data_IF_421006449622
#
_entry.id   IF_421006449622
#
_cell.length_a   1.000
_cell.length_b   1.000
_cell.length_c   1.000
_cell.angle_alpha   90.00
_cell.angle_beta   90.00
_cell.angle_gamma   90.00
#
_symmetry.space_group_name_H-M   'P 1'
#
loop_
_entity.id
_entity.type
_entity.pdbx_description
1 polymer ?
#
# COMPACT_ATOMS: atom_id res chain seq x y z
N UNK A 1 6.62 -2.38 0.57
CA UNK A 1 5.77 -2.51 -0.30
C UNK A 1 4.52 -1.13 -0.28
N UNK A 2 4.14 -1.04 -1.16
CA UNK A 2 3.30 0.42 -1.08
C UNK A 2 1.50 -0.37 -1.84
N UNK A 3 0.72 -0.27 -1.18
CA UNK A 3 -0.30 -0.43 -1.90
C UNK A 3 -1.31 0.82 -2.06
N UNK A 4 -2.20 0.60 -2.74
CA UNK A 4 -2.96 2.23 -3.02
C UNK A 4 -4.63 1.69 -2.91
N UNK A 5 -4.88 2.78 -1.98
CA UNK A 5 -6.39 2.66 -1.90
C UNK A 5 -7.25 3.58 -2.14
N UNK A 6 -8.45 4.09 -2.59
CA UNK A 6 -9.23 4.96 -2.99
C UNK A 6 -9.24 5.73 -2.11
N UNK A 7 -9.44 6.71 -1.49
CA UNK A 7 -10.01 7.51 -0.26
C UNK A 7 -11.70 7.55 0.43
N UNK A 8 -12.09 7.39 -0.74
CA UNK A 8 -13.89 7.59 -0.84
C UNK A 8 -14.05 5.54 -0.34
N UNK A 9 -13.34 4.79 -0.51
CA UNK A 9 -13.49 3.18 -0.42
C UNK A 9 -12.85 2.41 1.09
N UNK A 10 -11.41 3.08 1.21
CA UNK A 10 -10.79 2.57 2.55
C UNK A 10 -10.05 3.71 2.70
N UNK A 11 -9.94 4.62 3.44
CA UNK A 11 -8.95 5.95 4.00
C UNK A 11 -8.17 5.47 4.82
N UNK A 12 -7.08 6.29 5.08
CA UNK A 12 -6.11 5.78 6.18
C UNK A 12 -7.17 5.61 7.61
N UNK A 13 -7.87 7.09 7.43
CA UNK A 13 -9.10 7.24 8.77
C UNK A 13 -9.27 5.71 8.98
N UNK A 14 -10.34 5.38 8.09
CA UNK A 14 -10.91 4.33 8.18
C UNK A 14 -9.74 2.89 8.48
N UNK A 15 -8.52 2.88 8.16
CA UNK A 15 -7.73 1.83 8.64
C UNK A 15 -7.02 1.97 10.16
N UNK A 16 -7.21 3.57 10.43
CA UNK A 16 -6.65 3.97 12.09
C UNK A 16 -7.47 3.50 12.47
N UNK A 17 -9.18 3.34 12.42
CA UNK A 17 -9.87 2.65 13.15
C UNK A 17 -10.00 1.73 13.17
N UNK A 18 -10.22 0.65 12.24
CA UNK A 18 -10.03 -0.71 12.35
C UNK A 18 -8.88 -1.16 13.49
N UNK A 19 -8.24 -0.50 14.15
CA UNK A 19 -6.76 -0.51 15.00
C UNK A 19 -6.09 -1.64 14.78
N UNK A 20 -5.70 -2.49 16.41
CA UNK A 20 -5.02 -3.28 15.92
C UNK A 20 -5.71 -4.93 15.23
N UNK A 21 -6.91 -5.04 15.23
CA UNK A 21 -7.23 -6.10 14.68
C UNK A 21 -7.17 -6.00 13.22
N UNK A 22 -7.07 -4.94 12.86
CA UNK A 22 -6.60 -4.69 11.20
C UNK A 22 -8.40 -5.03 10.35
N UNK A 23 -7.58 -4.81 8.96
CA UNK A 23 -8.57 -4.61 7.77
C UNK A 23 -8.10 -5.59 6.99
N UNK A 24 -9.34 -6.63 6.09
CA UNK A 24 -8.86 -7.54 5.27
C UNK A 24 -8.15 -6.56 3.84
N UNK A 25 -7.10 -6.57 2.91
CA UNK A 25 -6.82 -5.49 1.85
C UNK A 25 -7.35 -6.61 0.95
N UNK A 26 -8.99 -6.81 0.75
CA UNK A 26 -9.56 -7.19 -0.86
C UNK A 26 -9.80 -6.17 -2.47
N UNK A 27 -10.23 -7.25 -2.52
CA UNK A 27 -11.12 -6.70 -4.10
C UNK A 27 -10.00 -6.23 -4.86
N UNK A 28 -8.58 -6.60 -4.92
CA UNK A 28 -7.49 -6.79 -5.39
C UNK A 28 -7.69 -7.84 -7.18
N UNK A 29 -7.84 -7.08 -8.45
CA UNK A 29 -8.23 -8.25 -9.42
C UNK A 29 -7.11 -7.88 -10.69
N UNK A 30 -6.18 -7.39 -10.66
CA UNK A 30 -4.79 -6.89 -11.22
C UNK A 30 -4.05 -8.65 -10.55
N UNK A 31 -3.50 -9.19 -12.15
CA UNK A 31 -2.73 -10.40 -11.42
C UNK A 31 -1.75 -10.54 -11.41
N UNK A 32 -0.85 -8.77 -11.19
CA UNK A 32 0.54 -8.62 -10.74
C UNK A 32 0.44 -8.01 -9.29
N UNK A 33 -0.96 -7.34 -9.12
CA UNK A 33 -0.86 -6.69 -7.89
C UNK A 33 -0.66 -8.36 -6.67
N UNK A 34 -1.97 -8.99 -7.35
CA UNK A 34 -2.22 -10.26 -6.78
C UNK A 34 -1.00 -11.18 -6.14
N UNK A 35 -0.20 -11.35 -7.05
CA UNK A 35 1.12 -11.88 -7.03
C UNK A 35 2.01 -11.31 -5.91
N UNK A 36 1.82 -10.06 -5.85
CA UNK A 36 2.59 -9.00 -5.39
C UNK A 36 1.92 -9.25 -3.43
N UNK A 37 0.07 -9.74 -3.51
CA UNK A 37 0.24 -10.30 -2.08
C UNK A 37 0.40 -11.43 -1.86
N UNK A 38 0.53 -12.08 -2.87
CA UNK A 38 0.99 -13.74 -2.44
C UNK A 38 2.14 -13.93 -1.90
N UNK A 39 3.49 -12.77 -2.21
CA UNK A 39 4.67 -12.72 -1.76
C UNK A 39 4.83 -11.76 -0.32
N UNK A 40 3.92 -11.51 0.20
CA UNK A 40 3.94 -10.75 1.51
C UNK A 40 4.05 -11.85 2.52
N UNK A 41 4.55 -11.21 3.69
CA UNK A 41 5.00 -11.83 4.70
C UNK A 41 4.35 -11.14 6.18
N UNK A 42 4.36 -11.85 6.99
CA UNK A 42 3.49 -11.08 8.36
C UNK A 42 4.69 -10.68 8.88
N UNK A 43 4.23 -9.49 9.48
CA UNK A 43 5.37 -8.33 9.28
C UNK A 43 6.11 -7.29 8.69
N UNK A 44 5.48 -7.37 6.87
CA UNK A 44 5.97 -6.40 6.30
C UNK A 44 5.23 -5.59 6.48
N UNK A 45 5.80 -4.21 6.21
CA UNK A 45 5.55 -2.76 6.37
C UNK A 45 4.98 -2.41 5.05
N UNK A 46 3.94 -1.62 5.02
CA UNK A 46 3.46 -1.33 3.52
C UNK A 46 3.04 0.11 3.29
N UNK A 47 3.47 0.70 2.28
CA UNK A 47 3.16 2.40 2.48
C UNK A 47 1.60 2.34 2.10
N UNK A 48 1.01 2.97 2.77
CA UNK A 48 -0.51 3.29 2.68
C UNK A 48 -0.45 4.85 1.44
N UNK A 49 -1.28 4.30 0.27
CA UNK A 49 -1.05 5.58 -0.70
C UNK A 49 -2.78 6.12 -0.94
N UNK A 50 -3.17 6.83 -1.06
CA UNK A 50 -4.37 7.37 -1.57
C UNK A 50 -4.32 7.44 -2.73
N UNK A 51 -5.01 6.71 -3.62
CA UNK A 51 -4.98 7.03 -4.92
C UNK A 51 -6.34 7.93 -5.17
N UNK A 52 -6.30 8.00 -6.59
CA UNK A 52 -7.77 8.71 -7.32
C UNK A 52 -7.23 10.41 -6.93
N UNK A 53 -7.92 10.38 -5.44
CA UNK A 53 -7.89 11.73 -4.82
C UNK A 53 -7.07 11.73 -3.56
N UNK A 54 -5.99 13.03 -3.77
CA UNK A 54 -4.81 13.08 -2.98
C UNK A 54 -3.66 12.60 -4.06
N UNK A 55 -3.57 11.68 -4.24
CA UNK A 55 -2.49 10.76 -4.20
C UNK A 55 -1.28 11.30 -3.77
N UNK A 56 -0.96 10.61 -2.92
CA UNK A 56 -0.11 10.96 -1.38
C UNK A 56 -0.34 9.88 -1.10
N UNK A 57 1.04 9.79 -0.15
CA UNK A 57 1.46 8.38 1.11
C UNK A 57 1.41 8.69 1.94
N UNK A 58 0.11 8.46 2.64
CA UNK A 58 -0.64 9.11 3.54
C UNK A 58 -0.02 8.47 5.33
N UNK A 59 0.90 7.09 5.50
CA UNK A 59 0.72 5.88 6.32
C UNK A 59 1.41 4.77 6.32
N UNK A 60 1.73 4.14 6.88
CA UNK A 60 2.29 2.79 7.04
C UNK A 60 1.28 2.00 7.57
N UNK A 61 1.52 0.50 7.41
CA UNK A 61 0.08 -0.94 7.41
C UNK A 61 1.31 -1.73 7.60
N UNK A 62 1.28 -2.57 8.44
CA UNK A 62 2.03 -3.94 8.56
C UNK A 62 1.12 -5.00 8.53
N UNK A 63 1.55 -5.79 7.79
CA UNK A 63 0.17 -7.25 6.98
C UNK A 63 0.81 -8.07 8.63
N UNK A 64 -0.59 -8.67 8.96
CA UNK A 64 -0.42 -9.19 9.85
C UNK A 64 -0.73 -10.95 10.11
N UNK A 65 -1.66 -10.90 8.69
CA UNK A 65 -2.32 -12.06 7.76
C UNK A 65 -1.66 -11.96 6.82
N UNK A 66 -0.88 -13.49 6.26
CA UNK A 66 -0.04 -13.60 5.07
C UNK A 66 -1.43 -13.94 4.74
N UNK A 67 -1.62 -13.88 2.36
CA UNK A 67 -2.27 -14.20 1.74
C UNK A 67 -3.17 -15.35 2.24
N UNK A 68 -4.88 -15.31 2.00
CA UNK A 68 -5.94 -16.43 1.90
C UNK A 68 -6.36 -15.72 0.64
N UNK A 69 -7.66 -16.44 0.25
CA UNK A 69 -8.80 -16.22 -0.59
C UNK A 69 -9.37 -14.93 -0.23
N UNK A 70 -9.52 -14.46 -1.17
CA UNK A 70 -10.45 -13.29 -1.20
C UNK A 70 -11.99 -13.47 -1.43
N UNK A 71 -12.88 -12.93 -0.16
CA UNK A 71 -14.05 -13.57 0.21
C UNK A 71 -15.00 -12.47 -1.17
N UNK A 72 -14.32 -11.39 -1.12
CA UNK A 72 -15.54 -10.69 -2.32
C UNK A 72 -15.27 -11.37 -3.92
N UNK A 73 -14.06 -11.96 -4.08
CA UNK A 73 -13.90 -13.15 -5.41
C UNK A 73 -14.48 -14.02 -5.18
N UNK A 74 -15.67 -14.96 -6.10
CA UNK A 74 -16.41 -15.52 -6.34
C UNK A 74 -15.98 -16.85 -6.98
N UNK A 75 -14.61 -16.65 -8.08
CA UNK A 75 -14.42 -17.10 -8.79
C UNK A 75 -12.89 -17.66 -7.74
N UNK A 76 -12.48 -17.28 -6.65
CA UNK A 76 -11.52 -17.86 -5.98
C UNK A 76 -10.09 -17.66 -6.51
N UNK A 77 -9.67 -17.02 -7.78
CA UNK A 77 -8.43 -16.70 -8.17
C UNK A 77 -7.42 -15.48 -7.28
N UNK A 78 -8.44 -14.69 -6.83
CA UNK A 78 -7.67 -13.43 -6.21
C UNK A 78 -7.39 -13.80 -4.43
N UNK A 79 -6.65 -12.96 -4.30
CA UNK A 79 -6.16 -12.89 -2.76
C UNK A 79 -6.33 -11.89 -1.99
N UNK A 80 -6.10 -11.82 -0.37
CA UNK A 80 -6.20 -10.70 0.14
C UNK A 80 -5.37 -11.00 1.33
N UNK A 81 -4.95 -10.30 1.98
CA UNK A 81 -3.84 -9.98 3.37
C UNK A 81 -4.62 -9.27 4.50
N UNK A 82 -4.76 -9.39 5.58
CA UNK A 82 -4.80 -8.51 6.36
C UNK A 82 -3.60 -7.73 6.94
N UNK A 83 -4.46 -6.23 6.99
CA UNK A 83 -3.26 -5.23 7.73
C UNK A 83 -3.81 -4.65 8.35
N UNK A 84 -2.71 -3.71 9.90
CA UNK A 84 -3.38 -2.82 10.43
C UNK A 84 -2.66 -1.87 10.52
N UNK A 85 -3.02 -0.76 11.31
CA UNK A 85 -2.43 0.11 11.40
C UNK A 85 -1.72 0.77 11.72
N UNK A 86 -0.19 1.43 11.32
CA UNK A 86 1.02 1.47 12.16
C UNK A 86 1.06 2.74 12.52
N UNK A 87 1.15 3.33 11.35
CA UNK A 87 1.45 4.62 12.13
C UNK A 87 0.99 5.83 10.66
N UNK A 88 0.80 7.42 10.99
CA UNK A 88 -0.19 8.30 9.81
C UNK A 88 2.04 9.02 9.64
N UNK A 89 1.60 9.19 8.44
CA UNK A 89 3.12 10.51 8.25
C UNK A 89 2.65 11.64 8.59
N UNK A 90 3.68 12.16 8.84
CA UNK A 90 3.87 13.54 9.78
C UNK A 90 3.54 14.64 8.31
N UNK A 91 4.56 14.08 7.22
CA UNK A 91 4.17 14.73 6.06
C UNK A 91 3.32 14.07 5.17
N UNK A 92 2.27 13.82 4.65
CA UNK A 92 1.74 12.95 3.40
C UNK A 92 3.20 13.69 1.83
N UNK A 93 3.58 12.31 1.46
CA UNK A 93 4.60 12.41 0.54
C UNK A 93 3.42 11.91 -1.05
N UNK A 94 3.82 13.66 -1.60
CA UNK A 94 2.57 13.67 -3.21
C UNK A 94 3.32 12.80 -4.23
N UNK A 95 2.60 12.10 -5.51
CA UNK A 95 3.11 11.64 -6.29
C UNK A 95 3.77 12.43 -7.18
N UNK A 96 3.38 13.65 -7.11
CA UNK A 96 4.29 14.71 -7.61
C UNK A 96 5.78 15.36 -7.25
N UNK A 97 5.72 14.71 -5.89
CA UNK A 97 7.00 15.26 -5.12
C UNK A 97 8.11 13.90 -5.20
N UNK A 98 7.16 12.75 -5.65
CA UNK A 98 8.28 11.62 -5.81
C UNK A 98 8.50 11.72 -7.12
N UNK A 99 7.67 12.10 -7.74
CA UNK A 99 8.45 12.34 -9.25
C UNK A 99 9.47 13.08 -9.78
N UNK A 100 9.54 14.15 -8.82
CA UNK A 100 10.78 15.20 -9.07
C UNK A 100 11.78 14.57 -8.47
N UNK A 101 11.93 13.36 -7.52
CA UNK A 101 13.16 12.80 -6.66
C UNK A 101 14.11 11.88 -7.97
N UNK A 102 14.84 11.59 -8.35
CA UNK A 102 15.50 11.32 -9.53
C UNK A 102 15.78 9.72 -9.03
N UNK A 103 16.41 9.46 -7.80
CA UNK A 103 16.49 8.47 -6.93
C UNK A 103 14.94 7.45 -6.47
N UNK A 104 14.21 7.80 -7.24
CA UNK A 104 12.59 7.11 -7.24
C UNK A 104 11.89 6.96 -8.47
N UNK A 105 13.27 6.97 -9.53
CA UNK A 105 12.20 7.56 -10.96
C UNK A 105 11.94 6.07 -11.32
N UNK A 106 13.00 4.94 -10.87
CA UNK A 106 12.83 3.41 -11.10
C UNK A 106 11.49 2.86 -10.75
N UNK A 107 10.67 3.26 -9.60
CA UNK A 107 9.80 2.63 -8.71
C UNK A 107 8.37 2.25 -9.78
N UNK A 108 7.86 1.35 -9.99
CA UNK A 108 6.22 1.08 -10.35
C UNK A 108 4.96 1.53 -9.98
N UNK A 109 4.91 3.00 -8.63
CA UNK A 109 4.26 3.86 -8.36
C UNK A 109 4.45 4.89 -9.91
N UNK A 110 5.63 5.03 -10.20
CA UNK A 110 5.49 5.81 -11.54
C UNK A 110 5.07 5.36 -12.78
N UNK A 111 6.01 4.30 -13.01
CA UNK A 111 6.24 3.28 -13.85
C UNK A 111 4.95 2.88 -14.28
N UNK A 112 4.31 1.99 -13.55
CA UNK A 112 2.71 1.48 -13.62
C UNK A 112 1.35 1.88 -13.17
N UNK A 113 0.80 3.28 -13.63
CA UNK A 113 0.19 3.92 -12.71
C UNK A 113 -1.45 3.13 -12.31
N UNK A 114 -1.23 1.63 -12.97
CA UNK A 114 -2.50 0.99 -12.85
C UNK A 114 -2.29 -0.40 -11.71
N UNK A 115 -0.92 -0.25 -10.94
CA UNK A 115 -0.35 -1.61 -10.12
C UNK A 115 -0.95 -0.45 -8.82
N UNK A 116 -1.70 -1.67 -8.23
CA UNK A 116 -2.61 -1.07 -7.20
C UNK A 116 -1.33 -1.83 -5.96
N UNK A 117 -0.48 -2.58 -6.02
CA UNK A 117 0.48 -3.44 -5.21
C UNK A 117 1.48 -3.57 -5.80
N UNK A 118 2.79 -3.18 -5.33
CA UNK A 118 4.13 -3.14 -5.73
C UNK A 118 5.04 -2.97 -4.86
N UNK A 119 6.28 -3.92 -4.93
CA UNK A 119 7.54 -3.59 -3.94
C UNK A 119 8.29 -2.21 -4.33
N UNK A 120 8.62 -2.15 -3.32
CA UNK A 120 9.62 -0.70 -2.47
C UNK A 120 10.83 -1.28 -2.07
N UNK A 121 11.60 -0.80 -3.19
CA UNK A 121 13.39 -1.50 -2.52
C UNK A 121 13.33 -0.19 -1.33
N UNK A 122 15.03 -1.35 -0.37
CA UNK A 122 15.26 -0.86 0.66
C UNK A 122 15.78 0.80 0.58
N UNK A 123 16.79 1.16 -0.73
CA UNK A 123 16.69 2.59 -0.53
C UNK A 123 15.91 3.45 -1.06
N UNK A 124 14.88 3.20 -1.66
CA UNK A 124 13.87 3.65 -2.08
C UNK A 124 12.67 4.20 -0.55
N UNK A 125 12.85 2.60 0.21
CA UNK A 125 12.10 2.56 1.34
C UNK A 125 12.30 3.58 2.51
N UNK A 126 13.74 3.66 2.50
CA UNK A 126 14.19 4.94 3.33
C UNK A 126 14.49 6.20 3.22
N UNK A 127 14.56 6.51 1.56
CA UNK A 127 14.27 7.54 1.01
C UNK A 127 12.64 8.75 1.57
N UNK A 128 11.91 7.48 1.01
CA UNK A 128 10.38 7.67 1.15
C UNK A 128 10.14 7.97 2.77
N UNK A 129 10.49 7.44 3.75
CA UNK A 129 10.54 7.53 5.39
C UNK A 129 11.50 8.74 5.29
N UNK A 130 12.49 9.24 5.03
CA UNK A 130 13.20 10.19 5.12
C UNK A 130 11.68 11.59 4.89
N UNK A 131 11.89 11.27 3.67
CA UNK A 131 10.61 12.27 3.11
C UNK A 131 9.55 13.10 4.17
N UNK A 132 8.67 11.79 4.16
CA UNK A 132 7.70 11.92 5.56
C UNK A 132 7.83 12.09 6.52
N UNK A 133 9.40 12.19 7.06
CA UNK A 133 9.51 12.75 8.51
C UNK A 133 9.28 11.49 9.31
N UNK A 134 9.48 10.18 8.66
CA UNK A 134 9.58 9.40 10.17
C UNK A 134 10.53 8.67 10.75
#
# INVERSE_FOLDING_TARGET
WLMKSEPDVWSIDQQKKAGNKGAPWDGVRNYQAAKNLRSMKKGDQCFFYHSNIGKEIVGIVEVTKEHYIDKTDQSGRFVAVTVKFLRELDKPISLEEIKKHKELSHLSLIKQSRLSVMPIDSKSWKILNKMGKI
#
